data_IF_583428756535
#
_entry.id   IF_583428756535
#
_cell.length_a   1.000
_cell.length_b   1.000
_cell.length_c   1.000
_cell.angle_alpha   90.00
_cell.angle_beta   90.00
_cell.angle_gamma   90.00
#
_symmetry.space_group_name_H-M   'P 1'
#
loop_
_entity.id
_entity.type
_entity.pdbx_description
1 polymer ?
#
# COMPACT_ATOMS: atom_id res chain seq x y z
N UNK A 1 -2.36 -49.60 7.62
CA UNK A 1 -2.88 -48.40 8.53
C UNK A 1 -2.42 -47.55 8.20
N UNK A 2 -2.75 -46.75 6.62
CA UNK A 2 -2.63 -45.06 7.18
C UNK A 2 -3.35 -43.83 7.67
N UNK A 3 -2.54 -43.19 8.31
CA UNK A 3 -2.94 -42.10 9.08
C UNK A 3 -3.70 -41.07 8.01
N UNK A 4 -4.68 -40.60 8.07
CA UNK A 4 -5.15 -39.15 7.59
C UNK A 4 -3.97 -37.94 7.36
N UNK A 5 -3.57 -37.73 6.95
CA UNK A 5 -2.67 -36.13 6.72
C UNK A 5 -3.48 -35.31 6.79
N UNK A 6 -3.00 -34.95 7.82
CA UNK A 6 -3.39 -33.05 8.60
C UNK A 6 -3.77 -32.57 7.42
N UNK A 7 -4.70 -32.05 7.53
CA UNK A 7 -6.10 -31.24 6.78
C UNK A 7 -5.65 -29.59 7.51
N UNK A 8 -4.42 -29.05 6.20
CA UNK A 8 -3.68 -28.10 6.41
C UNK A 8 -4.65 -26.98 5.84
N UNK A 9 -5.60 -26.26 6.93
CA UNK A 9 -6.86 -25.39 7.01
C UNK A 9 -6.16 -24.05 5.83
N UNK A 10 -7.37 -24.45 5.00
CA UNK A 10 -7.45 -22.92 3.96
C UNK A 10 -6.88 -21.60 4.39
N UNK A 11 -5.99 -20.73 4.30
CA UNK A 11 -5.68 -19.91 4.55
C UNK A 11 -6.68 -18.78 4.61
N UNK A 12 -7.53 -18.89 3.55
CA UNK A 12 -8.73 -17.84 4.24
C UNK A 12 -9.72 -18.48 5.20
N UNK A 13 -9.39 -19.73 6.11
CA UNK A 13 -9.77 -19.87 7.80
C UNK A 13 -9.05 -19.36 8.69
N UNK A 14 -7.63 -18.51 8.06
CA UNK A 14 -6.98 -18.34 9.38
C UNK A 14 -7.25 -17.48 10.14
N UNK A 15 -7.81 -17.24 10.80
CA UNK A 15 -8.43 -16.17 11.09
C UNK A 15 -6.94 -15.25 12.34
N UNK A 16 -6.16 -16.10 12.23
CA UNK A 16 -4.75 -14.58 13.09
C UNK A 16 -4.29 -13.54 11.86
N UNK A 17 -4.60 -14.38 10.85
CA UNK A 17 -4.48 -13.09 9.47
C UNK A 17 -5.42 -12.39 9.11
N UNK A 18 -6.89 -12.86 9.00
CA UNK A 18 -7.68 -12.20 9.30
C UNK A 18 -7.45 -10.40 10.42
N UNK A 19 -7.59 -10.91 11.61
CA UNK A 19 -6.82 -10.17 12.33
C UNK A 19 -6.14 -9.25 12.27
N UNK A 20 -5.19 -9.68 11.57
CA UNK A 20 -4.06 -8.34 10.98
C UNK A 20 -4.44 -7.25 10.11
N UNK A 21 -5.60 -8.13 9.33
CA UNK A 21 -5.45 -6.72 7.95
C UNK A 21 -6.39 -6.11 8.50
N UNK A 22 -7.75 -6.55 9.63
CA UNK A 22 -8.54 -5.86 10.36
C UNK A 22 -7.80 -4.82 10.85
N UNK A 23 -6.91 -4.95 11.76
CA UNK A 23 -6.19 -4.21 12.79
C UNK A 23 -5.27 -3.10 12.39
N UNK A 24 -4.95 -3.46 11.21
CA UNK A 24 -3.94 -2.57 10.00
C UNK A 24 -5.23 -1.66 9.29
N UNK A 25 -6.04 -2.30 8.93
CA UNK A 25 -7.21 -1.58 7.74
C UNK A 25 -7.83 -0.24 8.97
N UNK A 26 -8.12 -0.84 10.01
CA UNK A 26 -8.59 0.44 11.05
C UNK A 26 -7.64 1.64 11.44
N UNK A 27 -6.66 1.04 11.52
CA UNK A 27 -5.21 2.32 11.55
C UNK A 27 -5.51 3.00 10.49
N UNK A 28 -5.02 2.37 9.05
CA UNK A 28 -5.78 3.06 7.51
C UNK A 28 -6.75 3.93 7.43
N UNK A 29 -7.81 3.33 7.81
CA UNK A 29 -9.10 3.90 7.37
C UNK A 29 -8.97 5.55 8.86
N UNK A 30 -8.61 4.99 9.87
CA UNK A 30 -8.90 6.07 10.83
C UNK A 30 -7.64 7.20 10.68
N UNK A 31 -6.70 7.17 10.25
CA UNK A 31 -5.60 8.12 9.36
C UNK A 31 -5.77 8.53 8.37
N UNK A 32 -6.63 8.21 7.13
CA UNK A 32 -7.15 8.51 6.31
C UNK A 32 -8.58 10.02 6.76
N UNK A 33 -9.05 9.38 7.39
CA UNK A 33 -10.03 10.02 7.76
C UNK A 33 -9.87 11.49 8.64
N UNK A 34 -8.53 11.55 9.53
CA UNK A 34 -7.71 12.49 9.97
C UNK A 34 -7.58 12.98 9.15
N UNK A 35 -6.71 12.70 8.39
CA UNK A 35 -6.28 13.66 7.27
C UNK A 35 -7.56 14.49 6.20
N UNK A 36 -8.82 13.71 5.97
CA UNK A 36 -9.54 14.33 5.04
C UNK A 36 -10.13 15.56 5.49
N UNK A 37 -10.54 15.51 7.06
CA UNK A 37 -11.09 16.29 7.64
C UNK A 37 -10.37 17.27 8.39
N UNK A 38 -9.11 17.00 8.06
CA UNK A 38 -7.98 18.67 8.57
C UNK A 38 -7.43 18.86 7.41
N UNK A 39 -8.00 18.62 6.15
CA UNK A 39 -7.30 19.40 5.35
C UNK A 39 -8.27 20.03 4.51
N UNK A 40 -8.27 20.84 3.96
CA UNK A 40 -9.97 21.42 2.92
C UNK A 40 -9.42 21.02 2.11
N UNK A 41 -11.13 21.51 0.73
CA UNK A 41 -10.45 20.78 -0.72
C UNK A 41 -10.48 22.72 -1.26
N UNK A 42 -9.12 22.20 -2.20
CA UNK A 42 -8.49 23.65 -3.00
C UNK A 42 -9.19 23.29 -4.05
N UNK A 43 -9.79 24.84 -4.65
CA UNK A 43 -10.59 24.90 -5.86
C UNK A 43 -11.77 23.82 -5.96
N UNK A 44 -12.04 23.37 -4.98
CA UNK A 44 -13.17 22.49 -4.77
C UNK A 44 -12.70 21.06 -5.21
N UNK A 45 -11.87 20.80 -4.95
CA UNK A 45 -10.27 19.20 -5.05
C UNK A 45 -10.16 18.99 -3.83
N UNK A 46 -10.33 17.54 -3.58
CA UNK A 46 -9.87 16.79 -2.45
C UNK A 46 -8.46 16.85 -2.75
N UNK A 47 -7.37 17.74 -2.45
CA UNK A 47 -6.26 17.37 -2.75
C UNK A 47 -5.42 16.51 -1.79
N UNK A 48 -5.86 16.00 -0.35
CA UNK A 48 -5.69 15.22 0.20
C UNK A 48 -5.83 13.47 0.05
N UNK A 49 -6.74 13.59 -0.83
CA UNK A 49 -7.36 11.91 -1.70
C UNK A 49 -6.05 11.93 -2.42
N UNK A 50 -5.57 12.96 -3.57
CA UNK A 50 -4.93 12.83 -4.37
C UNK A 50 -2.98 11.96 -3.55
N UNK A 51 -2.77 12.73 -2.58
CA UNK A 51 -1.96 12.45 -1.62
C UNK A 51 -1.51 11.14 -1.15
N UNK A 52 -2.69 11.30 -0.24
CA UNK A 52 -2.55 9.79 0.45
C UNK A 52 -2.45 8.88 -0.42
N UNK A 53 -3.15 8.27 -2.30
CA UNK A 53 -3.14 7.45 -2.48
C UNK A 53 -1.52 7.71 -3.08
N UNK A 54 -1.09 8.45 -3.80
CA UNK A 54 0.39 8.82 -3.95
C UNK A 54 1.52 8.35 -2.84
N UNK A 55 1.06 8.84 -1.63
CA UNK A 55 2.14 8.21 -0.80
C UNK A 55 2.01 6.99 -0.32
N UNK A 56 0.42 6.43 -0.27
CA UNK A 56 0.71 5.02 -0.40
C UNK A 56 0.83 4.48 -0.96
N UNK A 57 0.72 4.30 -2.44
CA UNK A 57 1.37 3.46 -3.80
C UNK A 57 2.64 3.28 -3.69
N UNK A 58 3.50 4.49 -3.53
CA UNK A 58 4.91 4.45 -3.08
C UNK A 58 5.18 3.78 -2.05
N UNK A 59 4.70 3.69 -1.10
CA UNK A 59 5.08 2.70 0.13
C UNK A 59 4.43 1.58 0.22
N UNK A 60 3.46 1.41 -0.63
CA UNK A 60 3.50 -0.14 -1.12
C UNK A 60 4.34 -0.94 -2.08
N UNK A 61 4.77 0.07 -3.06
CA UNK A 61 6.24 -0.43 -3.96
C UNK A 61 6.99 -0.84 -3.21
N UNK A 62 7.34 0.47 -2.38
CA UNK A 62 8.62 0.04 -1.24
C UNK A 62 8.57 -1.25 -0.27
N UNK A 63 7.51 -1.88 0.19
CA UNK A 63 7.19 -2.71 0.98
C UNK A 63 7.16 -4.03 0.20
N UNK A 64 6.59 -4.21 -0.48
CA UNK A 64 6.07 -5.22 -1.18
C UNK A 64 7.43 -5.72 -1.93
N UNK A 65 8.32 -5.06 -2.61
CA UNK A 65 9.70 -4.88 -3.05
C UNK A 65 10.48 -5.47 -1.93
N UNK A 66 10.51 -4.70 -0.81
CA UNK A 66 11.43 -4.94 0.24
C UNK A 66 11.30 -6.73 0.99
N UNK A 67 9.96 -6.94 1.20
CA UNK A 67 9.56 -8.03 1.39
C UNK A 67 9.97 -9.61 0.62
N UNK A 68 9.45 -8.91 -0.95
CA UNK A 68 9.81 -9.67 -1.88
C UNK A 68 11.81 -10.09 -1.94
N UNK A 69 12.38 -9.19 -1.64
CA UNK A 69 14.07 -9.74 -1.70
C UNK A 69 14.35 -10.25 -0.26
N UNK A 70 13.66 -10.11 1.05
CA UNK A 70 14.04 -11.41 1.96
C UNK A 70 13.70 -12.17 1.55
N UNK A 71 12.35 -13.06 0.76
CA UNK A 71 12.44 -14.12 0.22
C UNK A 71 11.11 -14.75 0.61
N UNK A 72 10.23 -15.71 0.56
CA UNK A 72 8.96 -16.45 0.35
C UNK A 72 7.93 -15.50 1.09
N UNK A 73 6.91 -15.42 0.45
CA UNK A 73 5.91 -14.87 1.25
C UNK A 73 5.02 -15.84 2.37
N UNK A 74 5.80 -16.06 3.44
CA UNK A 74 5.72 -16.54 4.64
C UNK A 74 6.09 -16.49 6.14
N UNK A 75 5.36 -17.04 7.16
CA UNK A 75 5.76 -16.94 8.53
C UNK A 75 5.40 -15.11 8.70
N UNK A 76 6.29 -14.49 9.17
CA UNK A 76 6.89 -13.24 9.62
C UNK A 76 6.60 -12.64 8.65
N UNK A 77 6.86 -12.55 6.86
CA UNK A 77 7.08 -11.34 5.69
C UNK A 77 5.27 -11.32 5.32
N UNK A 78 4.88 -12.79 5.21
CA UNK A 78 3.58 -13.08 5.31
C UNK A 78 2.23 -11.65 6.10
N UNK A 79 2.85 -12.16 7.64
CA UNK A 79 2.52 -11.31 8.30
C UNK A 79 2.37 -10.03 8.27
N UNK A 80 3.78 -9.42 7.87
CA UNK A 80 4.18 -8.44 7.71
C UNK A 80 3.22 -7.60 6.48
N UNK A 81 3.16 -8.43 5.33
CA UNK A 81 1.60 -8.16 4.28
C UNK A 81 0.90 -8.14 4.39
N UNK A 82 0.58 -8.77 4.96
CA UNK A 82 -0.99 -8.59 5.55
C UNK A 82 -1.46 -7.46 6.41
N UNK A 83 -0.79 -7.46 7.36
CA UNK A 83 -0.32 -5.94 8.68
C UNK A 83 -0.61 -4.73 7.51
N UNK A 84 0.08 -4.07 7.00
CA UNK A 84 1.12 -3.34 6.64
C UNK A 84 0.52 -3.06 4.96
N UNK A 85 0.48 -3.85 4.41
CA UNK A 85 0.32 -3.95 2.98
C UNK A 85 -1.56 -3.96 3.10
N UNK A 86 -2.21 -4.65 2.74
CA UNK A 86 -3.49 -5.31 3.00
C UNK A 86 -4.38 -4.75 3.60
N UNK A 87 -3.80 -4.71 5.09
CA UNK A 87 -4.39 -3.63 6.66
C UNK A 87 -4.00 -2.03 6.30
N UNK A 88 -2.88 -1.50 6.52
CA UNK A 88 -2.80 0.08 6.51
C UNK A 88 -2.58 0.71 5.18
N UNK A 89 -1.91 0.24 4.49
CA UNK A 89 -1.94 0.99 3.01
C UNK A 89 -2.75 0.82 2.89
N UNK A 90 -3.97 -0.63 2.36
CA UNK A 90 -4.96 -0.46 2.32
C UNK A 90 -6.32 0.12 2.20
N UNK A 91 -6.70 0.28 3.90
CA UNK A 91 -7.37 1.52 4.13
C UNK A 91 -6.82 2.90 4.47
N UNK A 92 -5.73 3.24 4.33
CA UNK A 92 -5.03 4.57 3.98
C UNK A 92 -5.32 4.81 2.78
N UNK A 93 -5.59 4.08 1.69
CA UNK A 93 -5.41 4.81 0.36
C UNK A 93 -7.28 4.82 -0.15
N UNK A 94 -7.35 4.89 -0.87
CA UNK A 94 -9.09 4.93 -1.56
C UNK A 94 -9.16 5.16 -2.97
N UNK A 95 -9.68 4.18 -3.40
CA UNK A 95 -10.80 4.91 -4.94
C UNK A 95 -11.58 4.96 -5.04
N UNK A 96 -12.64 4.95 -3.71
CA UNK A 96 -14.04 5.07 -3.98
C UNK A 96 -14.10 6.27 -3.53
N UNK A 97 -12.86 7.19 -2.91
CA UNK A 97 -13.46 8.92 -3.02
C UNK A 97 -12.80 9.63 -3.73
N UNK A 98 -11.71 8.84 -4.62
CA UNK A 98 -11.30 9.26 -5.74
C UNK A 98 -12.73 9.14 -6.46
N UNK A 99 -13.24 7.94 -6.89
CA UNK A 99 -14.46 8.20 -7.79
C UNK A 99 -15.80 9.09 -7.41
N UNK A 100 -16.07 9.27 -6.10
CA UNK A 100 -17.06 9.96 -5.93
C UNK A 100 -16.84 11.65 -6.39
N UNK A 101 -15.65 11.95 -5.89
CA UNK A 101 -14.94 12.97 -5.65
C UNK A 101 -15.16 13.64 -7.86
N UNK A 102 -14.53 12.89 -8.54
CA UNK A 102 -14.29 12.68 -9.65
C UNK A 102 -15.99 13.03 -10.34
N UNK A 103 -16.84 12.48 -9.61
CA UNK A 103 -18.47 12.33 -9.94
C UNK A 103 -18.50 13.50 -9.34
N UNK A 104 -18.51 14.37 -8.62
CA UNK A 104 -18.75 15.88 -7.95
C UNK A 104 -18.12 16.50 -8.88
N UNK A 105 -17.18 16.56 -8.99
CA UNK A 105 -16.37 17.61 -10.44
C UNK A 105 -17.32 17.24 -12.14
N UNK A 106 -17.30 16.35 -12.20
CA UNK A 106 -18.64 16.05 -13.33
C UNK A 106 -19.95 16.85 -13.39
N UNK A 107 -20.24 16.51 -12.30
CA UNK A 107 -21.58 17.41 -11.68
C UNK A 107 -21.39 18.87 -12.22
N UNK A 108 -20.59 19.47 -11.39
CA UNK A 108 -20.37 20.70 -11.40
C UNK A 108 -19.86 21.48 -12.78
N UNK A 109 -19.85 20.39 -13.93
CA UNK A 109 -19.89 20.55 -15.20
C UNK A 109 -18.20 20.68 -15.44
N UNK A 110 -17.36 20.55 -14.02
CA UNK A 110 -15.91 20.80 -14.64
C UNK A 110 -14.59 19.62 -15.62
N UNK A 111 -15.19 19.17 -16.27
CA UNK A 111 -14.01 18.08 -16.89
C UNK A 111 -13.39 18.05 -16.77
N UNK A 112 -12.14 19.66 -17.26
CA UNK A 112 -10.79 19.11 -17.05
C UNK A 112 -10.22 18.89 -15.95
N UNK A 113 -10.93 19.24 -15.10
CA UNK A 113 -10.75 19.17 -13.31
C UNK A 113 -10.89 17.52 -12.90
N UNK A 114 -11.70 16.89 -13.49
CA UNK A 114 -12.21 15.41 -12.68
C UNK A 114 -10.89 15.01 -13.98
N UNK A 115 -11.18 15.42 -15.01
CA UNK A 115 -9.46 13.91 -16.17
C UNK A 115 -8.47 14.70 -14.87
N UNK A 116 -7.69 15.31 -14.94
CA UNK A 116 -7.20 15.68 -13.99
C UNK A 116 -6.78 14.99 -12.86
N UNK A 117 -7.70 15.52 -11.85
CA UNK A 117 -7.81 14.37 -10.50
C UNK A 117 -7.58 13.04 -11.01
N UNK A 118 -8.60 11.94 -11.65
CA UNK A 118 -8.68 10.90 -12.10
C UNK A 118 -7.57 10.36 -12.59
N UNK A 119 -7.45 10.46 -13.66
CA UNK A 119 -6.01 10.10 -14.57
C UNK A 119 -4.85 10.68 -13.84
N UNK A 120 -4.60 11.55 -13.50
CA UNK A 120 -3.23 12.47 -12.63
C UNK A 120 -2.97 11.78 -11.41
N UNK A 121 -3.88 11.47 -10.43
CA UNK A 121 -3.88 10.35 -8.83
C UNK A 121 -3.42 9.17 -9.62
N UNK A 122 -4.43 8.22 -10.37
CA UNK A 122 -3.67 7.21 -11.07
C UNK A 122 -2.72 7.23 -11.73
N UNK A 123 -1.50 7.90 -12.79
CA UNK A 123 -0.96 7.87 -13.43
C UNK A 123 0.69 8.18 -12.32
N UNK A 124 0.22 9.17 -11.94
CA UNK A 124 1.35 9.41 -10.80
C UNK A 124 1.47 8.43 -9.69
N UNK A 125 0.37 8.22 -9.31
CA UNK A 125 0.54 6.95 -8.17
C UNK A 125 1.33 5.69 -8.42
N UNK A 126 0.90 5.14 -9.94
CA UNK A 126 1.76 4.60 -10.34
C UNK A 126 3.30 4.59 -10.81
N UNK A 127 3.74 5.15 -11.17
CA UNK A 127 4.74 6.35 -11.17
C UNK A 127 5.69 5.86 -9.39
N UNK A 128 4.73 6.57 -8.44
CA UNK A 128 5.21 6.83 -7.25
C UNK A 128 5.09 4.93 -7.02
N UNK A 129 4.55 4.30 -7.02
CA UNK A 129 4.67 2.95 -7.00
C UNK A 129 6.26 2.08 -7.48
N UNK A 130 6.03 2.33 -8.67
CA UNK A 130 7.60 2.06 -9.47
C UNK A 130 8.88 2.83 -8.99
N UNK A 131 8.77 4.32 -7.98
CA UNK A 131 9.45 4.47 -7.55
C UNK A 131 10.02 4.08 -6.14
N UNK A 132 9.17 3.61 -5.53
CA UNK A 132 9.23 3.03 -3.85
C UNK A 132 9.58 1.74 -4.32
N UNK A 133 8.86 0.78 -5.80
CA UNK A 133 10.10 -0.81 -5.85
C UNK A 133 11.75 -0.20 -6.58
N UNK A 134 12.05 0.49 -6.45
CA UNK A 134 13.43 1.51 -7.22
C UNK A 134 13.83 1.57 -5.79
N UNK A 135 13.63 2.19 -5.11
CA UNK A 135 13.86 3.03 -3.83
C UNK A 135 14.39 1.65 -3.17
N UNK A 136 13.46 0.30 -3.01
CA UNK A 136 13.84 -0.69 -2.07
C UNK A 136 14.68 -1.66 -2.98
N UNK A 137 15.15 -1.85 -4.17
CA UNK A 137 16.17 -1.79 -4.69
C UNK A 137 17.54 -1.37 -4.23
N UNK A 138 17.90 -0.02 -3.94
CA UNK A 138 18.61 1.11 -4.02
C UNK A 138 19.29 0.93 -2.52
N UNK A 139 17.97 0.31 -1.55
CA UNK A 139 18.31 0.60 -0.09
C UNK A 139 19.15 -1.06 0.21
N UNK A 140 18.68 -1.74 -0.80
CA UNK A 140 19.39 -3.37 -0.74
C UNK A 140 20.75 -3.52 -1.25
N UNK A 141 21.00 -2.85 -2.27
CA UNK A 141 22.20 -3.19 -3.36
C UNK A 141 23.56 -2.61 -2.67
N UNK A 142 23.73 -1.68 -1.35
CA UNK A 142 24.29 -0.78 -0.47
C UNK A 142 25.13 -1.52 0.57
N UNK A 143 24.25 -2.75 0.63
CA UNK A 143 25.61 -3.85 1.54
C UNK A 143 26.95 -4.69 0.95
N UNK A 144 28.01 -4.03 1.68
CA UNK A 144 29.27 -3.97 1.45
C UNK A 144 29.63 -5.44 1.16
N UNK A 145 30.44 -6.10 0.77
CA UNK A 145 30.43 -7.08 0.45
C UNK A 145 31.88 -7.46 1.76
N UNK A 146 31.68 -7.91 3.01
CA UNK A 146 32.63 -8.22 3.80
C UNK A 146 33.08 -9.21 3.78
N UNK A 147 33.92 -9.47 2.59
CA UNK A 147 34.64 -10.98 2.62
C UNK A 147 36.07 -10.29 1.95
N UNK A 148 37.28 -10.53 2.62
CA UNK A 148 38.43 -10.12 2.56
C UNK A 148 39.77 -9.69 3.54
N UNK A 149 38.97 -10.26 4.84
CA UNK A 149 40.22 -10.31 5.70
C UNK A 149 40.57 -11.68 6.37
N UNK A 150 40.58 -12.83 5.90
CA UNK A 150 41.53 -13.69 6.31
C UNK A 150 42.63 -14.54 5.97
N UNK A 151 43.88 -13.95 5.40
CA UNK A 151 45.12 -14.49 5.07
C UNK A 151 46.45 -13.45 5.74
N UNK A 152 46.33 -13.59 6.88
CA UNK A 152 48.32 -14.04 6.97
C UNK A 152 48.37 -14.20 8.62
#
# INVERSE_FOLDING_TARGET
MTAPTGTSRPVHLRWPHLALVFAGGTVGTALRELLAISVPPVAGVAVVIVGINIVGAFLLGLLLETLARRGPDEGRRRQLRLLLGTGVLGGFTTYSALATDTGLLLADSRLGAALLYALGTVLIGAAASWAGIGAAGALHGRRPNRSGTTAR
#
